data_IF_815547996055
#
_entry.id   IF_815547996055
#
_cell.length_a   1.000
_cell.length_b   1.000
_cell.length_c   1.000
_cell.angle_alpha   90.00
_cell.angle_beta   90.00
_cell.angle_gamma   90.00
#
_symmetry.space_group_name_H-M   'P 1'
#
loop_
_entity.id
_entity.type
_entity.pdbx_description
1 polymer ?
#
# COMPACT_ATOMS: atom_id res chain seq x y z
N UNK A 1 -0.40 -27.12 -0.06
CA UNK A 1 -0.40 -27.05 1.73
C UNK A 1 -0.97 -25.85 1.58
N UNK A 2 -1.86 -25.87 2.96
CA UNK A 2 -2.73 -24.12 2.86
C UNK A 2 -2.30 -24.20 4.25
N UNK A 3 -1.66 -22.59 4.76
CA UNK A 3 -1.97 -22.42 6.17
C UNK A 3 -2.77 -21.30 5.78
N UNK A 4 -3.47 -20.81 7.17
CA UNK A 4 -4.11 -19.67 7.65
C UNK A 4 -3.96 -18.76 8.94
N UNK A 5 -4.61 -17.51 9.00
CA UNK A 5 -4.48 -16.79 10.13
C UNK A 5 -5.34 -17.09 11.02
N UNK A 6 -5.07 -17.88 11.71
CA UNK A 6 -5.62 -18.36 13.32
C UNK A 6 -7.06 -17.15 13.92
N UNK A 7 -6.29 -15.93 13.83
CA UNK A 7 -7.28 -15.26 14.03
C UNK A 7 -8.65 -14.38 13.37
N UNK A 8 -8.57 -14.77 12.07
CA UNK A 8 -9.50 -14.74 11.26
C UNK A 8 -10.39 -16.02 11.01
N UNK A 9 -11.99 -15.78 11.21
CA UNK A 9 -12.38 -16.75 10.66
C UNK A 9 -12.69 -16.94 9.21
N UNK A 10 -12.63 -15.52 8.88
CA UNK A 10 -12.74 -15.63 6.99
C UNK A 10 -11.52 -16.50 6.76
N UNK A 11 -10.70 -16.26 6.92
CA UNK A 11 -9.06 -17.15 6.66
C UNK A 11 -9.51 -18.48 6.52
N UNK A 12 -9.85 -19.09 7.79
CA UNK A 12 -10.37 -20.20 8.00
C UNK A 12 -11.41 -21.18 7.11
N UNK A 13 -12.57 -20.08 6.68
CA UNK A 13 -13.66 -20.86 5.79
C UNK A 13 -12.95 -20.57 4.79
N UNK A 14 -12.32 -19.47 4.22
CA UNK A 14 -11.69 -19.31 3.06
C UNK A 14 -10.77 -20.87 2.65
N UNK A 15 -10.04 -21.34 3.60
CA UNK A 15 -9.10 -22.22 3.85
C UNK A 15 -9.67 -23.59 3.23
N UNK A 16 -10.47 -23.97 4.77
CA UNK A 16 -11.91 -25.25 4.24
C UNK A 16 -12.48 -25.25 2.83
N UNK A 17 -12.84 -23.74 2.22
CA UNK A 17 -13.53 -23.98 1.10
C UNK A 17 -12.81 -23.70 0.05
N UNK A 18 -11.45 -23.54 -0.28
CA UNK A 18 -10.21 -23.86 -1.15
C UNK A 18 -10.25 -25.47 -1.47
N UNK A 19 -9.78 -26.08 0.06
CA UNK A 19 -9.54 -27.54 0.06
C UNK A 19 -11.22 -28.23 -0.23
N UNK A 20 -11.93 -27.74 -0.13
CA UNK A 20 -13.27 -28.96 -0.34
C UNK A 20 -13.28 -28.39 -2.32
N UNK A 21 -13.43 -27.09 -2.51
CA UNK A 21 -12.85 -27.22 -4.45
C UNK A 21 -11.90 -28.03 -4.97
N UNK A 22 -10.82 -28.41 -4.28
CA UNK A 22 -9.40 -29.33 -4.89
C UNK A 22 -9.84 -30.32 -4.47
N UNK A 23 -10.28 -30.79 -3.54
CA UNK A 23 -11.26 -32.76 -3.07
C UNK A 23 -12.28 -32.78 -4.13
N UNK A 24 -13.24 -31.93 -4.39
CA UNK A 24 -14.29 -31.79 -5.26
C UNK A 24 -13.57 -32.06 -7.13
N UNK A 25 -13.40 -31.07 -6.92
CA UNK A 25 -12.84 -31.04 -8.81
C UNK A 25 -11.00 -31.63 -8.77
N UNK A 26 -10.76 -32.97 -8.25
CA UNK A 26 -9.50 -33.37 -8.00
C UNK A 26 -8.53 -33.31 -9.42
N UNK A 27 -9.37 -34.14 -10.46
CA UNK A 27 -8.92 -34.22 -11.68
C UNK A 27 -7.97 -32.93 -12.38
N UNK A 28 -8.77 -31.74 -12.01
CA UNK A 28 -8.46 -30.29 -12.60
C UNK A 28 -6.94 -30.43 -11.44
N UNK A 29 -6.77 -30.96 -10.37
CA UNK A 29 -5.74 -30.49 -9.73
C UNK A 29 -4.33 -31.23 -9.79
N UNK A 30 -4.95 -32.81 -10.74
CA UNK A 30 -3.67 -33.58 -10.73
C UNK A 30 -2.44 -33.25 -11.93
N UNK A 31 -1.62 -32.49 -10.58
CA UNK A 31 -0.56 -31.91 -11.49
C UNK A 31 1.01 -33.00 -11.16
N UNK A 32 1.64 -32.20 -11.74
CA UNK A 32 3.13 -33.28 -11.71
C UNK A 32 3.80 -32.79 -9.85
N UNK A 33 3.80 -33.93 -9.24
CA UNK A 33 4.48 -34.00 -7.96
C UNK A 33 5.23 -33.22 -8.07
N UNK A 34 5.69 -32.28 -7.00
CA UNK A 34 7.00 -31.67 -6.75
C UNK A 34 7.66 -32.05 -5.76
N UNK A 35 9.05 -32.36 -5.20
CA UNK A 35 9.62 -32.29 -3.86
C UNK A 35 8.88 -31.53 -2.89
N UNK A 36 8.99 -30.63 -3.00
CA UNK A 36 8.18 -29.55 -2.09
C UNK A 36 6.54 -29.36 -2.45
N UNK A 37 5.68 -29.08 -1.89
CA UNK A 37 4.24 -29.38 -2.30
C UNK A 37 4.22 -26.95 -2.32
N UNK A 38 3.59 -26.65 -2.95
CA UNK A 38 3.60 -25.08 -3.15
C UNK A 38 2.17 -24.77 -1.60
N UNK A 39 2.96 -23.89 -0.88
CA UNK A 39 2.07 -23.21 -0.14
C UNK A 39 1.71 -22.13 -0.24
N UNK A 40 -0.08 -22.36 0.27
CA UNK A 40 -0.58 -21.20 0.43
C UNK A 40 -1.35 -20.36 1.56
N UNK A 41 -0.83 -19.48 1.84
CA UNK A 41 -0.89 -18.57 3.15
C UNK A 41 -2.36 -17.19 3.01
N UNK A 42 -2.81 -17.72 3.37
CA UNK A 42 -4.42 -17.07 4.01
C UNK A 42 -4.22 -15.84 4.86
N UNK A 43 -4.29 -14.69 4.69
CA UNK A 43 -4.15 -13.82 5.58
C UNK A 43 -5.34 -12.53 5.78
N UNK A 44 -5.62 -11.94 7.10
CA UNK A 44 -6.86 -10.99 6.57
C UNK A 44 -6.12 -9.30 6.65
N UNK A 45 -7.08 -8.48 6.18
CA UNK A 45 -6.58 -7.44 6.34
C UNK A 45 -6.68 -6.30 7.36
N UNK A 46 -7.66 -7.32 8.35
CA UNK A 46 -7.74 -6.80 9.82
C UNK A 46 -6.74 -6.61 10.99
N UNK A 47 -5.63 -7.77 10.08
CA UNK A 47 -4.23 -7.68 11.34
C UNK A 47 -3.40 -6.08 11.11
N UNK A 48 -3.52 -5.63 9.32
CA UNK A 48 -2.51 -4.80 9.37
C UNK A 48 -3.24 -3.92 8.74
N UNK A 49 -4.16 -2.90 9.47
CA UNK A 49 -4.58 -1.20 9.70
C UNK A 49 -4.13 -0.49 9.06
N UNK A 50 -2.45 -0.73 9.27
CA UNK A 50 -1.55 0.61 8.85
C UNK A 50 -1.28 0.88 7.57
N UNK A 51 -0.88 -0.66 6.98
CA UNK A 51 0.11 -0.41 5.55
C UNK A 51 -0.81 0.57 4.55
N UNK A 52 -2.42 0.22 4.31
CA UNK A 52 -3.17 1.10 3.67
C UNK A 52 -3.66 2.33 4.19
N UNK A 53 -2.98 2.91 5.13
CA UNK A 53 -3.26 4.03 5.28
C UNK A 53 -2.25 5.74 5.51
N UNK A 54 -0.86 4.61 5.33
CA UNK A 54 -0.22 5.31 4.85
C UNK A 54 0.33 6.03 3.06
N UNK A 55 1.20 7.51 3.78
CA UNK A 55 1.61 7.80 2.06
C UNK A 55 2.52 7.05 1.38
N UNK A 56 2.11 6.99 0.37
CA UNK A 56 2.97 6.10 -0.40
C UNK A 56 4.24 6.98 -1.32
N UNK A 57 5.69 6.48 -1.30
CA UNK A 57 6.61 7.30 -1.80
C UNK A 57 7.16 6.56 -3.03
N UNK A 58 7.30 5.52 -3.17
CA UNK A 58 7.34 4.56 -5.14
C UNK A 58 6.29 4.40 -5.95
N UNK A 59 7.11 4.57 -6.90
CA UNK A 59 6.11 4.93 -8.43
C UNK A 59 4.91 4.44 -8.18
N UNK A 60 4.51 3.24 -8.63
CA UNK A 60 3.53 2.78 -8.67
C UNK A 60 2.42 3.07 -7.70
N UNK A 61 2.98 3.13 -6.12
CA UNK A 61 1.93 3.02 -5.02
C UNK A 61 1.42 4.09 -4.71
N UNK A 62 2.58 5.31 -5.07
CA UNK A 62 2.34 6.78 -5.05
C UNK A 62 1.32 7.55 -6.00
N UNK A 63 1.03 6.64 -6.82
CA UNK A 63 0.81 6.80 -8.47
C UNK A 63 -1.21 6.18 -7.71
N UNK A 64 -0.96 4.98 -7.10
CA UNK A 64 -2.04 4.42 -7.20
C UNK A 64 -2.95 5.17 -5.38
N UNK A 65 -1.70 5.58 -4.90
CA UNK A 65 -2.68 6.42 -3.17
C UNK A 65 -3.15 7.85 -3.87
N UNK A 66 -2.57 8.33 -5.04
CA UNK A 66 -2.71 10.01 -5.59
C UNK A 66 -3.77 10.31 -6.06
N UNK A 67 -3.68 9.56 -7.55
CA UNK A 67 -4.52 9.33 -8.47
C UNK A 67 -5.20 8.16 -8.81
N UNK A 68 -5.15 7.13 -8.33
CA UNK A 68 -6.05 5.71 -8.01
C UNK A 68 -5.95 5.48 -9.45
N UNK A 69 -5.13 3.90 -9.82
CA UNK A 69 -5.19 3.05 -10.53
C UNK A 69 -6.04 2.18 -10.65
N UNK A 70 -6.74 2.07 -11.35
CA UNK A 70 -8.32 1.24 -12.08
C UNK A 70 -8.07 0.76 -13.33
N UNK A 71 -7.71 -0.99 -13.61
CA UNK A 71 -7.50 -1.51 -14.33
C UNK A 71 -6.37 -1.00 -15.38
N UNK A 72 -5.18 -0.82 -14.75
CA UNK A 72 -4.02 0.08 -15.35
C UNK A 72 -4.00 1.32 -15.91
N UNK A 73 -5.31 2.09 -15.46
CA UNK A 73 -5.42 2.76 -16.08
C UNK A 73 -5.64 3.77 -15.04
N UNK A 74 -4.97 5.54 -14.92
CA UNK A 74 -5.34 6.74 -13.77
C UNK A 74 -6.41 8.12 -14.57
N UNK A 75 -7.00 8.77 -14.06
CA UNK A 75 -7.29 9.13 -14.59
C UNK A 75 -7.10 10.92 -14.20
N UNK A 76 -6.44 11.31 -15.23
CA UNK A 76 -5.94 13.14 -15.37
C UNK A 76 -7.03 14.37 -15.77
N UNK A 77 -7.71 14.03 -15.71
CA UNK A 77 -8.88 14.65 -16.34
C UNK A 77 -9.48 15.94 -15.29
N UNK A 78 -8.80 15.53 -14.05
CA UNK A 78 -9.04 16.95 -13.19
C UNK A 78 -7.40 18.06 -13.06
N UNK A 79 -6.20 17.12 -13.78
CA UNK A 79 -5.27 18.29 -13.86
C UNK A 79 -5.83 19.49 -14.38
N UNK A 80 -4.53 20.69 -14.19
CA UNK A 80 -5.38 21.72 -14.37
C UNK A 80 -4.27 21.75 -16.27
N UNK A 81 -4.79 21.93 -17.05
CA UNK A 81 -4.53 22.62 -18.28
C UNK A 81 -4.28 21.01 -19.59
N UNK A 82 -4.54 20.21 -18.70
CA UNK A 82 -4.73 18.60 -19.30
C UNK A 82 -4.72 18.41 -20.65
N UNK A 83 -4.30 18.00 -21.53
CA UNK A 83 -4.35 18.06 -23.02
C UNK A 83 -5.58 16.50 -23.04
N UNK A 84 -6.38 16.97 -24.04
CA UNK A 84 -7.35 15.83 -24.13
C UNK A 84 -7.56 14.34 -24.34
N UNK A 85 -5.55 14.20 -24.90
CA UNK A 85 -5.16 12.55 -25.07
C UNK A 85 -4.32 12.35 -23.80
N UNK A 86 -4.54 12.94 -23.07
CA UNK A 86 -3.87 12.58 -21.25
C UNK A 86 -4.64 12.47 -20.71
N UNK A 87 -6.06 12.84 -20.50
CA UNK A 87 -6.91 12.81 -19.85
C UNK A 87 -7.13 11.16 -19.09
N UNK A 88 -6.89 10.49 -19.55
CA UNK A 88 -6.64 9.10 -19.37
C UNK A 88 -5.07 8.31 -20.00
N UNK A 89 -4.61 7.68 -18.83
CA UNK A 89 -3.47 7.26 -19.20
C UNK A 89 -3.17 5.77 -18.57
N UNK A 90 -2.31 4.77 -19.67
CA UNK A 90 -2.21 3.51 -18.98
C UNK A 90 -1.29 3.50 -18.61
N UNK A 91 -0.67 2.56 -17.56
CA UNK A 91 0.13 2.33 -17.13
C UNK A 91 0.45 0.75 -16.66
N UNK A 92 1.15 0.23 -17.45
CA UNK A 92 1.37 -1.71 -17.55
C UNK A 92 2.94 -1.07 -18.00
N UNK A 93 3.40 -2.42 -16.66
CA UNK A 93 4.91 -2.88 -17.10
C UNK A 93 5.45 -4.18 -17.97
N UNK A 94 4.38 -4.47 -18.97
CA UNK A 94 4.89 -4.90 -19.96
C UNK A 94 4.45 -4.29 -21.19
N UNK A 95 4.09 -3.04 -21.10
CA UNK A 95 4.12 -2.70 -22.49
C UNK A 95 4.69 -1.38 -22.00
N UNK A 96 5.23 -1.02 -21.35
CA UNK A 96 5.99 0.27 -21.09
C UNK A 96 7.13 0.12 -20.00
N UNK A 97 8.13 -0.08 -20.83
CA UNK A 97 9.72 -0.36 -20.07
C UNK A 97 10.02 0.64 -19.46
N UNK A 98 9.49 2.07 -19.51
CA UNK A 98 9.99 2.89 -18.86
C UNK A 98 9.54 2.53 -17.14
N UNK A 99 8.38 2.28 -17.31
CA UNK A 99 7.22 2.19 -16.34
C UNK A 99 7.70 0.60 -15.25
N UNK A 100 8.49 -0.18 -15.98
CA UNK A 100 8.19 -1.75 -15.82
C UNK A 100 9.68 -0.98 -14.93
N UNK A 101 10.75 -0.53 -15.28
CA UNK A 101 12.08 0.15 -14.88
C UNK A 101 12.04 0.78 -13.81
N UNK A 102 10.84 1.68 -13.20
CA UNK A 102 10.66 2.65 -12.63
C UNK A 102 9.67 2.04 -11.18
N UNK A 103 8.74 1.17 -11.85
CA UNK A 103 7.59 0.97 -10.52
C UNK A 103 8.07 0.83 -9.65
N UNK A 104 8.82 0.56 -8.89
CA UNK A 104 9.58 0.40 -7.74
C UNK A 104 10.49 1.36 -7.26
N UNK A 105 11.21 2.40 -7.68
CA UNK A 105 11.92 3.11 -7.21
C UNK A 105 11.47 4.55 -6.77
N UNK A 106 12.11 5.15 -5.71
CA UNK A 106 11.21 6.43 -4.85
C UNK A 106 10.99 7.31 -5.90
N UNK A 107 10.58 8.42 -4.92
CA UNK A 107 9.98 9.59 -5.52
C UNK A 107 10.96 10.46 -6.13
N UNK A 108 12.45 10.39 -5.39
CA UNK A 108 13.58 11.20 -6.01
C UNK A 108 14.46 10.39 -6.83
N UNK A 109 14.34 9.17 -7.25
CA UNK A 109 14.72 8.65 -7.71
C UNK A 109 14.16 8.33 -9.36
N UNK A 110 12.96 8.32 -9.37
CA UNK A 110 12.10 8.77 -10.11
C UNK A 110 11.90 10.76 -10.56
N UNK A 111 12.33 11.55 -10.23
CA UNK A 111 12.34 12.52 -10.84
C UNK A 111 13.90 12.54 -11.56
N UNK A 112 14.32 11.78 -10.78
CA UNK A 112 16.10 12.04 -11.57
C UNK A 112 15.99 11.51 -12.92
N UNK A 113 15.20 10.26 -13.18
CA UNK A 113 15.09 9.68 -14.34
C UNK A 113 14.02 10.25 -14.85
N UNK A 114 13.56 10.98 -14.88
CA UNK A 114 12.16 11.60 -15.97
C UNK A 114 13.18 12.64 -16.23
N UNK A 115 13.85 13.10 -15.50
CA UNK A 115 14.93 14.70 -15.77
C UNK A 115 15.99 14.00 -16.96
N UNK A 116 16.62 12.68 -16.69
CA UNK A 116 17.26 12.11 -17.87
C UNK A 116 16.87 11.24 -19.35
N UNK A 117 15.43 10.78 -18.78
CA UNK A 117 14.64 10.67 -20.46
C UNK A 117 13.96 11.71 -21.03
N UNK A 118 13.62 13.12 -20.13
CA UNK A 118 13.62 14.24 -20.83
C UNK A 118 15.10 15.03 -21.91
N UNK A 119 16.75 14.71 -21.43
CA UNK A 119 17.45 15.00 -21.84
C UNK A 119 17.69 14.08 -22.75
N UNK A 120 17.95 13.15 -22.81
CA UNK A 120 17.88 11.87 -23.78
C UNK A 120 16.81 12.21 -25.08
N UNK A 121 15.62 12.41 -24.71
CA UNK A 121 14.62 12.92 -25.56
C UNK A 121 15.03 14.06 -26.23
N UNK A 122 15.80 14.79 -25.79
CA UNK A 122 16.48 16.04 -26.67
C UNK A 122 17.68 16.18 -27.38
N UNK A 123 18.14 15.70 -26.89
CA UNK A 123 20.03 14.84 -27.70
C UNK A 123 19.38 13.99 -28.77
N UNK A 124 18.36 13.29 -28.87
CA UNK A 124 18.16 12.78 -30.18
C UNK A 124 17.57 13.53 -31.16
N UNK A 125 17.40 14.36 -31.24
CA UNK A 125 16.42 15.58 -31.98
C UNK A 125 17.57 16.00 -33.36
N UNK A 126 16.80 16.26 -34.25
CA UNK A 126 17.81 17.38 -35.20
C UNK A 126 18.12 18.46 -34.74
N UNK A 127 19.38 18.66 -35.03
CA UNK A 127 20.32 19.79 -34.55
C UNK A 127 19.35 21.42 -34.70
N UNK A 128 18.56 21.41 -35.55
CA UNK A 128 18.34 22.32 -36.17
C UNK A 128 17.02 23.17 -35.46
N UNK A 129 15.93 22.28 -34.76
CA UNK A 129 14.89 22.57 -33.77
C UNK A 129 15.46 22.81 -32.49
N UNK A 130 15.85 24.05 -31.82
CA UNK A 130 15.93 24.65 -30.55
C UNK A 130 15.07 24.29 -29.45
N UNK A 131 14.74 23.74 -28.63
CA UNK A 131 14.47 23.55 -27.58
C UNK A 131 12.76 22.89 -27.91
N UNK A 132 12.41 22.10 -26.93
CA UNK A 132 11.16 21.62 -26.85
C UNK A 132 11.08 21.80 -24.80
N UNK A 133 10.63 22.63 -24.40
CA UNK A 133 10.01 23.39 -22.88
C UNK A 133 8.70 22.92 -22.73
N UNK A 134 7.90 22.36 -23.42
CA UNK A 134 6.27 22.24 -22.91
C UNK A 134 6.18 21.04 -23.48
N UNK A 135 5.38 20.35 -23.37
CA UNK A 135 4.21 19.33 -23.72
C UNK A 135 3.38 19.31 -25.13
N UNK A 136 3.27 20.41 -25.37
CA UNK A 136 2.92 21.32 -26.53
C UNK A 136 3.78 21.24 -27.87
N UNK A 137 5.31 21.36 -27.14
CA UNK A 137 6.53 21.73 -28.43
C UNK A 137 6.23 19.71 -28.37
N UNK A 138 6.29 18.95 -27.68
CA UNK A 138 6.39 17.89 -27.99
C UNK A 138 5.34 17.30 -29.10
N UNK A 139 4.09 17.69 -28.83
CA UNK A 139 3.02 17.32 -29.95
C UNK A 139 3.44 17.68 -31.04
N UNK A 140 3.39 18.66 -31.35
CA UNK A 140 4.14 19.52 -32.42
C UNK A 140 5.53 18.98 -33.79
N UNK A 141 6.42 18.64 -32.85
CA UNK A 141 7.53 17.82 -32.90
C UNK A 141 7.04 16.41 -33.32
N UNK A 142 6.56 15.94 -32.94
CA UNK A 142 5.87 14.38 -33.54
C UNK A 142 4.91 14.37 -34.28
N UNK A 143 4.37 15.62 -35.14
CA UNK A 143 3.60 15.74 -35.89
C UNK A 143 4.52 16.24 -37.51
N UNK A 144 5.66 16.36 -37.35
CA UNK A 144 6.79 16.69 -37.90
C UNK A 144 7.65 15.34 -37.98
N UNK A 145 7.59 14.58 -37.02
CA UNK A 145 8.80 13.39 -36.97
C UNK A 145 8.38 12.10 -36.65
N UNK A 146 7.12 11.18 -37.16
CA UNK A 146 6.55 10.27 -36.53
C UNK A 146 6.97 9.29 -36.16
N UNK A 147 8.79 8.70 -36.51
CA UNK A 147 9.54 8.09 -35.36
C UNK A 147 9.87 7.95 -34.33
N UNK A 148 9.58 9.10 -33.43
CA UNK A 148 9.60 9.38 -32.42
C UNK A 148 9.04 9.83 -31.56
N UNK A 149 7.28 9.12 -32.29
CA UNK A 149 6.02 9.44 -31.63
C UNK A 149 5.73 8.49 -30.08
N UNK A 150 6.52 7.00 -30.28
CA UNK A 150 6.84 6.19 -29.34
C UNK A 150 7.72 6.78 -27.94
N UNK A 151 8.56 7.41 -28.00
CA UNK A 151 9.70 8.31 -27.41
C UNK A 151 8.71 9.54 -26.69
N UNK A 152 8.34 10.07 -27.49
CA UNK A 152 7.59 11.59 -27.37
C UNK A 152 6.41 10.94 -26.16
N UNK A 153 5.82 9.91 -26.52
CA UNK A 153 4.38 9.24 -25.73
C UNK A 153 4.81 8.99 -24.35
N UNK A 154 5.98 8.11 -24.61
CA UNK A 154 6.61 8.16 -23.08
C UNK A 154 7.01 9.13 -22.35
N UNK A 155 7.59 9.84 -23.16
CA UNK A 155 8.12 11.15 -22.33
C UNK A 155 7.20 11.76 -21.38
N UNK A 156 5.82 12.34 -22.78
CA UNK A 156 5.02 13.14 -22.22
C UNK A 156 3.98 12.48 -21.04
N UNK A 157 3.35 11.26 -21.61
CA UNK A 157 2.89 10.74 -20.33
C UNK A 157 3.78 10.49 -18.63
N UNK A 158 4.53 10.55 -18.69
CA UNK A 158 5.70 10.20 -17.48
C UNK A 158 5.82 11.78 -16.72
N UNK A 159 6.05 12.41 -17.25
CA UNK A 159 6.08 13.74 -16.93
C UNK A 159 5.53 14.58 -16.71
N UNK A 160 3.98 14.10 -17.30
CA UNK A 160 2.76 14.75 -16.45
C UNK A 160 2.47 14.28 -15.59
N UNK A 161 2.76 12.63 -15.24
CA UNK A 161 2.02 11.53 -14.17
C UNK A 161 2.97 12.72 -12.91
N UNK A 162 4.40 12.31 -13.32
CA UNK A 162 5.05 13.16 -11.95
C UNK A 162 5.03 14.33 -11.75
N UNK A 163 4.72 15.55 -12.68
CA UNK A 163 4.38 16.49 -12.60
C UNK A 163 3.17 16.33 -12.09
N UNK A 164 2.06 16.07 -11.95
CA UNK A 164 1.10 16.04 -11.23
C UNK A 164 1.21 15.55 -9.37
N UNK A 165 2.12 14.34 -9.16
CA UNK A 165 2.32 13.49 -8.46
C UNK A 165 2.93 14.86 -7.37
N UNK A 166 4.06 15.58 -7.85
CA UNK A 166 4.75 16.70 -7.07
C UNK A 166 3.95 17.76 -6.88
N UNK A 167 2.78 18.24 -7.84
CA UNK A 167 1.99 18.98 -7.08
C UNK A 167 1.19 18.96 -5.99
N UNK A 168 0.51 17.55 -6.28
CA UNK A 168 -0.29 17.46 -5.10
C UNK A 168 0.69 17.15 -3.92
N UNK A 169 1.59 16.67 -3.97
CA UNK A 169 2.96 16.87 -3.13
C UNK A 169 3.11 18.14 -2.18
N UNK A 170 2.89 19.16 -2.93
CA UNK A 170 3.51 20.59 -2.51
C UNK A 170 1.62 20.89 -1.73
N UNK A 171 1.14 20.84 -2.79
CA UNK A 171 -0.41 21.17 -2.34
C UNK A 171 -0.62 20.83 -1.04
N UNK A 172 -0.98 19.86 -0.58
CA UNK A 172 -1.81 18.90 0.41
C UNK A 172 -0.10 18.85 1.28
N UNK A 173 1.38 19.59 1.98
CA UNK A 173 1.82 19.34 2.79
C UNK A 173 2.25 17.59 2.96
N UNK A 174 2.53 17.23 1.86
CA UNK A 174 2.12 15.36 1.95
C UNK A 174 4.11 15.27 2.77
N UNK A 175 5.14 15.76 2.54
CA UNK A 175 6.14 15.18 3.26
C UNK A 175 6.06 15.57 4.95
N UNK A 176 5.31 16.51 5.08
CA UNK A 176 4.92 17.07 6.59
C UNK A 176 4.53 15.96 7.21
N UNK A 177 3.30 15.53 6.34
CA UNK A 177 2.42 14.81 6.63
C UNK A 177 2.52 13.48 7.02
N UNK A 178 3.47 13.26 5.83
CA UNK A 178 4.27 11.73 5.88
C UNK A 178 5.27 11.01 6.83
N UNK A 179 6.22 12.36 6.97
CA UNK A 179 6.92 11.99 8.50
C UNK A 179 6.07 12.05 9.40
N UNK A 180 5.17 12.42 9.71
CA UNK A 180 4.16 12.03 11.21
C UNK A 180 3.39 10.73 11.38
N UNK A 181 3.27 10.54 9.77
CA UNK A 181 2.84 9.20 9.81
C UNK A 181 3.60 8.12 9.81
N UNK A 182 5.20 7.94 9.63
CA UNK A 182 5.99 7.43 9.67
C UNK A 182 6.45 6.93 11.15
N UNK A 183 6.55 8.38 11.50
CA UNK A 183 6.65 8.46 13.09
C UNK A 183 5.65 7.71 14.24
N UNK A 184 4.56 7.90 14.00
CA UNK A 184 3.11 7.31 14.20
C UNK A 184 3.37 5.48 14.38
N UNK A 185 4.33 5.29 12.75
CA UNK A 185 4.10 3.70 12.35
C UNK A 185 5.32 3.05 13.12
N UNK A 186 6.12 3.72 13.41
CA UNK A 186 7.79 3.08 13.53
C UNK A 186 8.16 3.57 15.06
N UNK A 187 7.17 4.53 15.64
CA UNK A 187 8.02 5.01 16.80
C UNK A 187 7.42 5.46 18.07
N UNK A 188 8.12 4.74 19.19
CA UNK A 188 7.06 5.08 20.99
C UNK A 188 7.40 6.59 20.94
N UNK A 189 7.57 7.73 20.29
CA UNK A 189 7.54 9.17 20.85
C UNK A 189 5.70 9.08 21.34
N UNK A 190 4.97 8.86 22.26
CA UNK A 190 3.80 9.56 21.94
C UNK A 190 3.79 11.10 22.07
N UNK A 191 4.41 11.79 22.87
CA UNK A 191 4.78 13.31 23.22
C UNK A 191 5.04 13.79 21.81
N UNK A 192 6.26 13.55 20.97
CA UNK A 192 6.45 13.98 19.73
C UNK A 192 5.67 13.49 18.76
N UNK A 193 4.91 12.84 18.63
CA UNK A 193 3.99 12.20 17.59
C UNK A 193 2.51 13.11 17.88
N UNK A 194 1.96 13.33 19.85
CA UNK A 194 0.96 14.66 19.77
C UNK A 194 0.90 15.77 19.26
N UNK A 195 1.80 16.17 19.57
CA UNK A 195 2.56 17.35 18.98
C UNK A 195 2.67 17.64 17.39
N UNK A 196 3.19 17.02 16.40
CA UNK A 196 3.56 16.97 15.20
C UNK A 196 1.85 16.52 14.59
N UNK A 197 0.67 15.79 15.38
CA UNK A 197 -0.53 15.97 14.75
C UNK A 197 -1.14 17.31 15.30
N UNK A 198 -1.10 17.90 16.32
CA UNK A 198 -1.83 19.52 16.66
C UNK A 198 -1.54 20.38 15.67
N UNK A 199 -0.03 20.18 15.17
CA UNK A 199 0.87 21.30 14.38
C UNK A 199 -0.18 21.02 12.98
N UNK A 200 -0.21 20.26 12.54
CA UNK A 200 -0.45 19.78 11.28
C UNK A 200 -2.03 19.84 11.21
N UNK A 201 -2.92 19.34 12.37
CA UNK A 201 -4.05 19.73 11.81
C UNK A 201 -4.56 21.09 12.29
N UNK A 202 -3.87 21.96 12.52
CA UNK A 202 -3.44 23.37 12.28
C UNK A 202 -3.20 23.84 11.17
N UNK A 203 -2.31 23.48 9.88
CA UNK A 203 -2.28 23.65 9.03
C UNK A 203 -3.44 23.43 7.67
N UNK A 204 -3.78 24.80 7.12
CA UNK A 204 -5.03 24.81 6.15
C UNK A 204 -4.65 24.21 5.09
N UNK A 205 -3.68 23.69 4.64
CA UNK A 205 -2.73 22.79 3.41
C UNK A 205 -2.97 21.40 3.34
N UNK A 206 -3.24 21.04 4.61
CA UNK A 206 -3.41 19.90 5.07
C UNK A 206 -5.09 19.32 4.81
N UNK A 207 -5.03 18.25 4.05
CA UNK A 207 -6.57 18.25 3.10
C UNK A 207 -6.89 17.38 4.74
N UNK A 208 -8.71 17.47 4.61
CA UNK A 208 -9.50 16.68 5.52
C UNK A 208 -9.41 15.36 5.79
N UNK A 209 -8.71 14.78 4.73
CA UNK A 209 -8.69 13.10 4.60
C UNK A 209 -7.17 12.64 5.54
N UNK A 210 -6.18 13.78 4.96
CA UNK A 210 -5.16 13.20 5.18
C UNK A 210 -4.82 13.44 7.09
N UNK A 211 -5.52 14.84 7.36
CA UNK A 211 -5.84 14.97 9.18
C UNK A 211 -6.45 14.31 9.42
N UNK A 212 -7.68 13.53 9.12
CA UNK A 212 -8.36 12.15 10.11
C UNK A 212 -7.10 10.81 9.90
N UNK A 213 -6.51 10.91 8.84
CA UNK A 213 -5.62 9.53 8.63
C UNK A 213 -4.89 9.65 9.68
N UNK A 214 -4.04 10.89 10.20
CA UNK A 214 -2.83 11.15 11.18
C UNK A 214 -3.40 10.44 12.44
N UNK A 215 -5.11 10.99 12.59
CA UNK A 215 -5.85 10.63 13.99
C UNK A 215 -5.88 9.06 14.02
N UNK A 216 -6.47 8.32 12.99
CA UNK A 216 -6.99 7.15 12.80
C UNK A 216 -5.50 6.36 13.14
N UNK A 217 -4.12 6.68 12.94
CA UNK A 217 -3.21 6.28 12.97
C UNK A 217 -2.51 6.05 14.07
N UNK A 218 -2.86 7.01 15.01
CA UNK A 218 -2.82 7.72 16.18
C UNK A 218 -3.72 6.95 17.24
N UNK A 219 -5.01 6.85 16.80
CA UNK A 219 -5.78 5.28 17.49
C UNK A 219 -5.60 4.25 17.36
N UNK A 220 -4.91 3.52 16.10
CA UNK A 220 -4.40 2.27 16.03
C UNK A 220 -3.29 1.83 17.35
N UNK A 221 -2.20 3.17 17.02
CA UNK A 221 -1.09 2.76 17.79
C UNK A 221 -1.29 2.99 19.33
N UNK A 222 -1.75 3.78 19.47
CA UNK A 222 -1.77 4.72 21.31
C UNK A 222 -3.39 4.21 21.87
N UNK A 223 -4.29 3.20 20.99
CA UNK A 223 -5.37 2.36 21.66
C UNK A 223 -5.01 2.25 23.07
N UNK A 224 -4.10 1.77 23.84
CA UNK A 224 -4.55 1.58 25.19
C UNK A 224 -3.02 1.97 25.71
N UNK A 225 -2.83 3.49 24.88
CA UNK A 225 -1.83 4.42 25.62
C UNK A 225 -2.47 4.99 27.15
N UNK A 226 -1.85 4.96 28.72
CA UNK A 226 -2.32 5.40 29.62
C UNK A 226 -2.47 6.78 29.32
N UNK A 227 -2.31 7.81 28.73
CA UNK A 227 -2.31 9.11 28.55
C UNK A 227 -2.71 9.32 26.71
N UNK A 228 -3.92 8.76 26.45
CA UNK A 228 -4.48 8.70 25.01
C UNK A 228 -5.21 10.22 24.98
N UNK A 229 -4.66 10.65 24.38
CA UNK A 229 -5.69 11.85 23.87
C UNK A 229 -6.37 11.83 22.68
N UNK A 230 -6.95 10.87 22.02
CA UNK A 230 -7.82 10.18 21.16
C UNK A 230 -8.94 11.01 20.93
N UNK A 231 -9.81 11.51 22.68
CA UNK A 231 -11.26 12.22 22.38
C UNK A 231 -10.53 13.81 22.78
N UNK A 232 -9.49 14.14 22.45
CA UNK A 232 -9.01 15.49 22.57
C UNK A 232 -8.52 16.01 20.49
N UNK A 233 -8.06 15.03 20.03
CA UNK A 233 -7.65 14.73 18.98
C UNK A 233 -9.19 15.17 17.67
N UNK A 234 -9.97 14.20 18.29
CA UNK A 234 -11.35 14.58 17.40
C UNK A 234 -12.10 15.38 17.44
N UNK A 235 -11.64 16.43 18.90
CA UNK A 235 -12.27 17.69 19.18
C UNK A 235 -11.83 18.63 18.28
N UNK A 236 -10.57 18.79 18.07
CA UNK A 236 -9.34 19.57 17.27
C UNK A 236 -10.11 19.20 15.75
N UNK A 237 -10.17 18.11 15.31
CA UNK A 237 -10.59 17.83 13.74
C UNK A 237 -12.21 18.20 14.12
N UNK A 238 -13.17 18.24 14.49
CA UNK A 238 -14.01 19.52 15.07
C UNK A 238 -14.13 20.72 14.73
N UNK A 239 -13.20 21.08 15.12
CA UNK A 239 -12.67 22.42 15.24
C UNK A 239 -11.95 23.20 14.07
N UNK A 240 -11.97 22.09 13.44
CA UNK A 240 -11.28 22.23 12.01
C UNK A 240 -12.07 22.70 10.88
N UNK A 241 -13.13 22.19 10.95
CA UNK A 241 -14.38 22.26 10.35
C UNK A 241 -14.75 20.44 9.90
N UNK A 242 -13.62 19.37 9.97
CA UNK A 242 -13.75 18.03 9.46
C UNK A 242 -15.11 17.47 9.16
N UNK A 243 -15.27 17.17 8.36
CA UNK A 243 -17.10 16.27 7.83
C UNK A 243 -17.57 15.41 9.20
N UNK A 244 -18.60 15.30 9.19
CA UNK A 244 -18.65 14.07 10.30
C UNK A 244 -18.59 12.94 9.36
N UNK A 245 -18.92 13.01 8.31
CA UNK A 245 -18.53 11.87 7.66
C UNK A 245 -17.19 10.98 7.85
N UNK A 246 -15.94 12.42 7.36
CA UNK A 246 -15.18 11.77 7.53
C UNK A 246 -14.03 11.25 9.16
N UNK A 247 -14.71 12.29 10.21
CA UNK A 247 -14.73 11.94 11.64
C UNK A 247 -15.02 10.58 11.96
N UNK A 248 -16.07 10.06 11.32
CA UNK A 248 -16.94 8.34 12.18
C UNK A 248 -16.10 7.51 11.41
N UNK A 249 -14.70 7.72 10.30
CA UNK A 249 -13.90 6.87 9.99
C UNK A 249 -12.84 6.59 11.04
N UNK A 250 -12.82 7.68 12.20
CA UNK A 250 -11.42 6.93 13.27
C UNK A 250 -12.14 5.65 14.30
N UNK A 251 -13.44 5.89 14.59
CA UNK A 251 -14.06 4.98 15.92
C UNK A 251 -13.94 3.67 14.76
N UNK A 252 -14.78 3.58 13.30
CA UNK A 252 -14.83 2.68 12.27
C UNK A 252 -13.79 1.97 12.38
N UNK A 253 -12.37 2.66 12.27
CA UNK A 253 -11.05 1.78 11.71
C UNK A 253 -10.22 0.98 12.76
N UNK A 254 -10.47 1.74 14.26
CA UNK A 254 -10.18 1.04 15.83
C UNK A 254 -11.10 -0.55 16.00
N UNK A 255 -12.27 -0.44 15.23
CA UNK A 255 -13.31 -1.36 15.43
C UNK A 255 -12.69 -2.40 14.24
N UNK A 256 -12.42 -1.81 13.29
CA UNK A 256 -11.69 -2.94 12.47
C UNK A 256 -10.38 -3.84 12.80
N UNK A 257 -9.46 -2.69 12.55
CA UNK A 257 -7.86 -3.20 13.15
C UNK A 257 -7.67 -2.60 14.26
N UNK A 258 -8.22 -2.63 15.13
CA UNK A 258 -7.46 -2.32 16.78
C UNK A 258 -6.98 -3.27 17.39
N UNK A 259 -6.38 -3.22 18.56
CA UNK A 259 -5.84 -3.99 19.36
C UNK A 259 -6.60 -5.63 19.74
N UNK A 260 -7.84 -5.49 19.61
CA UNK A 260 -8.91 -6.28 20.15
C UNK A 260 -8.72 -7.40 18.71
N UNK A 261 -8.46 -6.89 17.71
CA UNK A 261 -8.64 -7.75 16.62
C UNK A 261 -6.97 -8.22 16.26
N UNK A 262 -6.23 -7.66 16.51
CA UNK A 262 -4.83 -7.49 16.01
C UNK A 262 -4.70 -8.72 16.95
N UNK A 263 -3.73 -9.70 16.28
CA UNK A 263 -3.34 -11.06 16.76
C UNK A 263 -1.64 -11.01 16.97
N UNK A 264 -1.22 -10.00 15.68
CA UNK A 264 0.51 -9.68 15.78
C UNK A 264 0.49 -8.05 16.81
N UNK A 265 1.71 -8.40 16.89
CA UNK A 265 1.99 -7.02 18.03
C UNK A 265 2.62 -5.99 16.56
N UNK A 266 2.20 -5.25 15.98
CA UNK A 266 2.73 -4.16 14.93
C UNK A 266 3.41 -3.25 15.45
N UNK A 267 3.39 -3.17 16.69
CA UNK A 267 4.11 -2.09 17.28
C UNK A 267 5.04 -2.27 18.40
N UNK A 268 5.39 -3.80 18.26
CA UNK A 268 6.46 -4.47 18.97
C UNK A 268 7.82 -3.71 18.96
N UNK A 269 8.58 -3.39 19.76
CA UNK A 269 9.82 -2.46 19.93
C UNK A 269 10.80 -3.14 19.13
N UNK A 270 11.40 -3.01 18.04
CA UNK A 270 11.97 -3.69 16.80
C UNK A 270 13.15 -3.28 17.64
N UNK A 271 14.52 -4.58 18.29
CA UNK A 271 15.35 -4.32 18.32
C UNK A 271 15.96 -3.24 17.86
N UNK A 272 17.19 -2.56 18.59
CA UNK A 272 17.81 -1.36 17.94
C UNK A 272 18.78 -1.63 16.73
N UNK A 273 19.07 -3.11 16.87
CA UNK A 273 19.83 -3.97 15.57
C UNK A 273 19.43 -4.49 14.64
N UNK A 274 18.06 -4.54 14.44
CA UNK A 274 17.01 -5.00 13.88
C UNK A 274 16.55 -3.55 13.03
N UNK A 275 16.65 -2.59 13.48
CA UNK A 275 16.56 -1.38 12.94
C UNK A 275 17.25 -1.34 12.20
N UNK A 276 18.79 -0.90 12.89
CA UNK A 276 19.99 -0.54 12.01
C UNK A 276 20.16 -1.42 10.97
N UNK A 277 19.80 -2.96 10.85
CA UNK A 277 20.37 -3.77 9.77
C UNK A 277 18.93 -3.22 8.81
N UNK A 278 17.77 -2.84 9.14
CA UNK A 278 16.39 -2.86 7.67
C UNK A 278 17.54 -1.22 7.19
N UNK A 279 17.99 -0.28 8.41
CA UNK A 279 18.66 1.12 7.41
C UNK A 279 19.47 0.64 6.39
N UNK A 280 20.28 -0.57 7.01
CA UNK A 280 21.59 -0.64 5.41
C UNK A 280 21.12 -1.56 4.38
N UNK A 281 19.73 -1.12 3.62
CA UNK A 281 19.59 -1.93 2.28
C UNK A 281 18.81 -0.59 1.35
N UNK A 282 18.98 0.47 1.83
CA UNK A 282 18.85 1.45 0.85
C UNK A 282 19.76 1.77 -0.14
N UNK A 283 19.65 1.49 -1.60
CA UNK A 283 20.63 1.48 -2.43
C UNK A 283 21.71 3.00 -2.80
N UNK A 284 21.74 3.83 -2.02
CA UNK A 284 22.65 4.77 -2.04
C UNK A 284 22.84 5.67 -0.73
N UNK A 285 22.63 5.03 0.47
CA UNK A 285 22.99 5.31 1.84
C UNK A 285 22.64 6.72 2.24
N UNK A 286 20.95 7.03 1.93
CA UNK A 286 20.67 8.08 2.45
C UNK A 286 19.87 7.75 2.93
N UNK A 287 19.36 8.19 4.58
CA UNK A 287 18.05 7.70 5.10
C UNK A 287 16.95 8.55 4.49
N UNK A 288 15.71 7.71 4.28
CA UNK A 288 14.19 8.11 3.82
C UNK A 288 13.57 8.02 5.27
N UNK A 289 13.68 9.21 5.47
CA UNK A 289 12.63 9.41 6.59
C UNK A 289 10.93 8.99 6.25
N UNK A 290 10.58 9.18 5.02
CA UNK A 290 9.56 8.87 4.27
C UNK A 290 9.02 7.21 4.01
N UNK A 291 9.99 6.32 4.32
CA UNK A 291 9.60 4.89 3.75
C UNK A 291 10.32 3.99 5.34
N UNK A 292 10.32 4.11 6.28
CA UNK A 292 10.91 3.11 7.38
C UNK A 292 9.88 2.35 7.88
N UNK A 293 8.62 2.61 7.61
CA UNK A 293 7.68 1.71 7.68
C UNK A 293 7.75 0.07 6.54
N UNK A 294 7.33 -0.50 7.51
CA UNK A 294 7.48 -2.28 6.86
C UNK A 294 6.28 -3.02 6.84
N UNK A 295 5.34 -3.36 6.18
CA UNK A 295 4.07 -4.01 6.01
C UNK A 295 4.20 -5.45 7.13
N UNK A 296 3.30 -5.35 7.77
CA UNK A 296 3.36 -6.69 8.55
C UNK A 296 3.72 -8.37 7.76
N UNK A 297 3.18 -8.02 6.25
CA UNK A 297 3.41 -9.19 5.26
C UNK A 297 4.81 -9.79 5.13
N UNK A 298 5.62 -8.51 5.43
CA UNK A 298 7.23 -9.12 5.36
C UNK A 298 7.81 -9.86 6.41
N UNK A 299 7.45 -9.64 7.80
CA UNK A 299 7.79 -10.24 8.97
C UNK A 299 7.59 -11.77 8.39
N UNK A 300 5.99 -11.66 8.67
CA UNK A 300 4.97 -13.54 8.12
C UNK A 300 6.14 -13.93 7.27
N UNK A 301 6.06 -13.43 6.03
CA UNK A 301 6.59 -14.04 4.98
C UNK A 301 8.35 -14.66 5.56
N UNK A 302 8.72 -13.71 6.23
CA UNK A 302 10.47 -13.85 6.75
C UNK A 302 10.50 -15.17 7.06
N UNK A 303 9.61 -15.02 8.20
CA UNK A 303 9.22 -16.31 9.29
C UNK A 303 9.07 -17.32 8.70
N UNK A 304 8.38 -17.38 7.75
CA UNK A 304 7.59 -18.89 6.54
C UNK A 304 8.50 -19.48 5.73
N UNK A 305 9.56 -18.35 5.14
CA UNK A 305 10.57 -18.92 4.65
C UNK A 305 11.80 -19.27 5.46
N UNK A 306 11.85 -18.95 6.52
CA UNK A 306 12.83 -19.28 7.53
C UNK A 306 12.40 -20.51 8.19
N UNK A 307 10.72 -21.19 8.24
CA UNK A 307 10.33 -22.07 9.32
C UNK A 307 10.15 -21.70 10.17
N UNK A 308 10.37 -20.77 10.68
CA UNK A 308 9.97 -20.27 11.99
C UNK A 308 8.32 -19.49 12.53
N UNK A 309 7.35 -19.33 11.03
CA UNK A 309 6.10 -19.10 11.19
C UNK A 309 5.54 -19.94 11.99
N UNK A 310 4.88 -18.90 13.60
CA UNK A 310 4.24 -20.02 14.33
C UNK A 310 3.05 -20.33 13.71
N UNK A 311 2.77 -21.90 14.40
CA UNK A 311 1.68 -22.98 14.40
C UNK A 311 0.38 -22.31 15.06
N UNK A 312 0.40 -21.89 16.08
CA UNK A 312 -0.19 -21.42 16.54
C UNK A 312 -1.25 -20.21 16.53
N UNK A 313 -0.46 -19.27 15.17
CA UNK A 313 -0.93 -18.04 14.73
C UNK A 313 -1.55 -18.20 13.19
N UNK A 314 -1.01 -19.04 12.83
CA UNK A 314 -0.83 -19.58 11.60
C UNK A 314 -0.98 -21.19 11.21
N UNK A 315 -1.95 -21.88 11.79
CA UNK A 315 -1.90 -23.19 11.22
C UNK A 315 -1.65 -23.66 10.12
N UNK A 316 -1.77 -25.30 9.78
CA UNK A 316 -1.18 -25.80 8.83
C UNK A 316 -3.06 -26.17 8.83
N UNK A 317 -3.50 -26.41 7.48
CA UNK A 317 -5.42 -27.34 7.08
C UNK A 317 -5.30 -28.56 6.92
N UNK A 318 -5.15 -28.94 8.22
CA UNK A 318 -5.47 -30.42 9.04
C UNK A 318 -3.71 -30.93 9.18
N UNK A 319 -3.98 -32.44 9.29
CA UNK A 319 -2.72 -32.61 10.12
C UNK A 319 -1.21 -32.75 9.13
N UNK A 320 -1.28 -32.55 7.97
CA UNK A 320 0.18 -32.36 7.30
C UNK A 320 0.81 -30.88 8.10
N UNK A 321 1.89 -30.97 8.03
CA UNK A 321 3.23 -30.09 8.13
C UNK A 321 3.87 -29.76 7.30
N UNK A 322 4.58 -29.09 6.66
CA UNK A 322 5.70 -28.61 5.60
C UNK A 322 7.29 -28.89 6.26
N UNK A 323 8.04 -30.09 6.27
CA UNK A 323 9.02 -30.13 6.82
C UNK A 323 10.42 -28.95 5.98
N UNK A 324 10.01 -28.98 5.12
CA UNK A 324 11.38 -28.36 3.77
C UNK A 324 10.66 -26.80 4.04
N UNK A 325 12.11 -26.26 3.55
CA UNK A 325 11.67 -24.51 3.22
C UNK A 325 10.70 -24.31 1.71
N UNK A 326 9.69 -23.74 1.75
CA UNK A 326 8.74 -23.43 1.01
C UNK A 326 9.46 -22.91 0.17
N UNK A 327 9.36 -23.42 -1.33
CA UNK A 327 9.68 -23.14 -2.48
C UNK A 327 8.44 -21.80 -2.97
N UNK A 328 7.61 -22.37 -3.01
CA UNK A 328 6.28 -21.75 -3.83
C UNK A 328 5.58 -21.33 -3.09
N UNK A 329 5.09 -20.07 -2.77
CA UNK A 329 4.41 -19.44 -1.49
C UNK A 329 2.96 -18.61 -2.86
N UNK A 330 2.05 -18.78 -2.40
CA UNK A 330 0.92 -18.09 -2.69
C UNK A 330 0.66 -17.02 -1.88
N UNK A 331 0.14 -16.15 -1.22
CA UNK A 331 -0.30 -15.34 -0.70
C UNK A 331 -1.75 -14.34 -0.91
N UNK A 332 -2.91 -14.99 -0.25
CA UNK A 332 -4.20 -14.13 -0.37
C UNK A 332 -4.32 -13.22 0.75
N UNK A 333 -4.74 -12.15 0.43
CA UNK A 333 -5.19 -11.19 1.31
C UNK A 333 -6.39 -10.53 1.36
N UNK A 334 -7.43 -11.71 2.31
CA UNK A 334 -8.83 -11.15 2.44
C UNK A 334 -8.86 -9.46 2.75
N UNK A 335 -9.84 -8.95 2.31
CA UNK A 335 -10.15 -7.45 2.59
C UNK A 335 -8.69 -6.86 1.70
N UNK A 336 -8.29 -7.46 0.58
CA UNK A 336 -7.39 -6.77 -0.09
C UNK A 336 -5.64 -6.22 0.40
N UNK A 337 -4.75 -6.42 -0.76
CA UNK A 337 -3.78 -6.34 -0.85
C UNK A 337 -3.13 -4.72 -0.76
N UNK A 338 -2.20 -4.32 -0.68
CA UNK A 338 -1.34 -3.09 -1.12
C UNK A 338 -0.53 -2.81 -2.18
N UNK A 339 -0.48 -1.73 -2.70
CA UNK A 339 1.42 -1.43 -3.63
C UNK A 339 2.37 -2.10 -2.55
N UNK A 340 2.30 -1.53 -1.55
CA UNK A 340 3.42 -1.40 -0.84
C UNK A 340 4.00 -3.13 -0.50
N UNK A 341 2.73 -3.72 -0.28
CA UNK A 341 3.03 -5.13 0.05
C UNK A 341 3.45 -5.80 -0.92
N UNK A 342 2.95 -5.40 -2.31
CA UNK A 342 3.54 -6.02 -3.74
C UNK A 342 4.85 -5.57 -3.95
N UNK A 343 5.81 -4.26 -3.36
CA UNK A 343 6.84 -3.95 -3.49
C UNK A 343 7.76 -4.65 -2.32
N UNK A 344 7.15 -5.33 -1.42
CA UNK A 344 7.86 -6.22 -0.32
C UNK A 344 7.83 -7.58 -1.05
N UNK A 345 7.00 -7.83 -1.55
CA UNK A 345 7.01 -9.32 -2.53
C UNK A 345 8.27 -9.25 -3.52
N UNK A 346 8.06 -8.00 -4.36
CA UNK A 346 9.01 -8.13 -5.88
C UNK A 346 10.61 -8.14 -4.71
N UNK A 347 10.73 -7.46 -4.05
CA UNK A 347 11.84 -7.40 -3.09
C UNK A 347 12.57 -8.50 -2.49
N UNK A 348 11.16 -9.29 -2.17
CA UNK A 348 11.81 -11.03 -1.68
C UNK A 348 11.71 -11.93 -2.32
N UNK A 349 11.45 -11.97 -3.48
CA UNK A 349 11.59 -12.63 -4.91
C UNK A 349 13.14 -12.55 -5.81
N UNK A 350 13.20 -11.27 -5.25
CA UNK A 350 15.13 -10.85 -5.91
C UNK A 350 16.01 -11.47 -4.71
N UNK A 351 15.89 -11.26 -3.62
CA UNK A 351 16.57 -11.23 -2.47
C UNK A 351 17.00 -12.30 -2.04
N UNK A 352 15.70 -13.53 -2.36
CA UNK A 352 15.82 -14.99 -1.86
C UNK A 352 15.74 -15.96 -2.67
N UNK A 353 17.08 -16.17 -3.25
CA UNK A 353 16.91 -17.59 -4.68
C UNK A 353 16.37 -18.68 -4.19
N UNK A 354 15.88 -19.11 -4.79
CA UNK A 354 14.73 -20.63 -4.55
C UNK A 354 13.49 -20.55 -4.19
N UNK A 355 13.11 -18.77 -3.55
CA UNK A 355 11.87 -18.73 -3.24
C UNK A 355 10.96 -18.33 -4.38
N UNK A 356 9.62 -18.66 -4.61
CA UNK A 356 8.86 -17.63 -5.77
C UNK A 356 7.49 -17.05 -4.39
N UNK A 357 6.90 -16.12 -4.92
CA UNK A 357 6.05 -15.40 -4.20
C UNK A 357 5.09 -14.86 -5.05
N UNK A 358 3.71 -15.30 -4.98
CA UNK A 358 2.78 -14.89 -6.10
C UNK A 358 1.66 -13.83 -4.48
N UNK A 359 1.83 -12.50 -4.89
CA UNK A 359 0.39 -12.04 -3.74
C UNK A 359 -0.97 -11.84 -4.65
N UNK A 360 -1.77 -12.19 -4.12
CA UNK A 360 -3.29 -11.52 -4.54
C UNK A 360 -3.74 -11.35 -3.11
N UNK A 361 -5.02 -10.77 -3.71
CA UNK A 361 -6.27 -10.40 -2.70
C UNK A 361 -7.41 -9.98 -2.84
N UNK A 362 -8.44 -9.68 -2.70
CA UNK A 362 -9.99 -9.04 -3.41
C UNK A 362 -9.45 -8.22 -3.92
N UNK A 363 -9.07 -7.05 -3.26
CA UNK A 363 -8.57 -5.68 -4.18
C UNK A 363 -6.86 -5.38 -4.03
N UNK A 364 -6.82 -3.98 -4.67
CA UNK A 364 -5.32 -3.53 -4.35
C UNK A 364 -5.86 -2.63 -3.81
N UNK A 365 -5.67 -1.94 -2.37
CA UNK A 365 -6.37 -0.71 -2.03
C UNK A 365 -5.21 0.24 -1.88
N UNK A 366 -5.80 1.79 -2.27
CA UNK A 366 -5.08 2.81 -1.92
C UNK A 366 -5.83 2.85 -0.32
N UNK A 367 -5.77 4.16 -0.11
CA UNK A 367 -6.16 4.61 1.41
C UNK A 367 -7.88 4.98 1.07
N UNK A 368 -8.62 5.15 0.23
CA UNK A 368 -9.56 5.64 -0.26
C UNK A 368 -10.20 4.55 -0.37
N UNK A 369 -9.93 3.54 -1.07
CA UNK A 369 -10.24 2.42 -1.21
C UNK A 369 -10.76 1.46 0.03
N UNK A 370 -9.64 1.55 0.72
CA UNK A 370 -9.77 0.91 2.04
C UNK A 370 -10.51 1.30 3.52
N UNK A 371 -10.67 2.78 3.17
CA UNK A 371 -11.41 3.61 4.62
C UNK A 371 -13.26 3.07 3.57
N UNK A 372 -13.33 3.21 2.21
CA UNK A 372 -14.63 2.76 1.44
C UNK A 372 -14.80 1.74 2.24
N UNK A 373 -14.52 0.35 1.80
CA UNK A 373 -14.69 -1.20 2.75
C UNK A 373 -14.42 -1.10 3.97
N UNK A 374 -14.15 -0.60 4.66
CA UNK A 374 -14.34 -0.21 6.40
C UNK A 374 -15.66 0.18 6.31
N UNK A 375 -16.07 1.42 6.27
CA UNK A 375 -17.07 1.96 6.39
C UNK A 375 -18.74 0.83 5.37
N UNK A 376 -18.14 0.62 4.41
CA UNK A 376 -19.00 -0.54 4.03
C UNK A 376 -19.77 -1.73 4.82
N UNK A 377 -18.40 -2.31 5.59
CA UNK A 377 -18.68 -3.36 6.40
C UNK A 377 -19.18 -3.13 7.69
N UNK A 378 -19.41 -2.35 7.85
CA UNK A 378 -20.36 -2.11 9.12
C UNK A 378 -20.02 -1.50 10.21
N UNK A 379 -19.06 -1.39 10.37
CA UNK A 379 -18.38 -0.43 11.34
C UNK A 379 -18.78 0.96 11.82
N UNK A 380 -20.19 1.04 12.46
CA UNK A 380 -20.24 2.22 12.85
C UNK A 380 -19.98 2.71 14.45
N UNK A 381 -18.77 2.89 14.77
CA UNK A 381 -18.27 3.32 15.89
C UNK A 381 -19.43 3.54 16.97
N UNK A 382 -19.42 2.10 17.98
CA UNK A 382 -20.63 1.92 18.73
C UNK A 382 -21.07 3.80 19.79
N UNK A 383 -22.18 4.12 19.46
CA UNK A 383 -22.58 4.37 20.87
C UNK A 383 -23.50 3.23 21.17
N UNK A 384 -23.69 3.13 22.67
CA UNK A 384 -23.80 2.02 23.27
C UNK A 384 -24.81 1.55 22.60
N UNK A 385 -25.21 0.03 21.81
CA UNK A 385 -25.94 -1.02 22.07
C UNK A 385 -25.75 -2.00 20.86
N UNK A 386 -25.57 -3.39 21.01
CA UNK A 386 -25.73 -4.55 20.35
C UNK A 386 -24.85 -5.27 19.87
N UNK A 387 -24.02 -6.18 20.39
CA UNK A 387 -23.28 -7.36 20.39
C UNK A 387 -24.12 -7.90 18.69
N UNK A 388 -24.25 -7.92 17.99
CA UNK A 388 -25.63 -8.19 16.62
C UNK A 388 -24.03 -8.21 15.71
N UNK A 389 -23.92 -7.29 15.29
CA UNK A 389 -23.03 -6.24 13.99
C UNK A 389 -21.97 -7.41 13.54
N UNK A 390 -21.09 -7.74 14.19
CA UNK A 390 -19.99 -8.93 13.58
C UNK A 390 -20.45 -9.84 12.76
N UNK A 391 -21.88 -10.42 13.13
CA UNK A 391 -21.82 -11.56 12.47
C UNK A 391 -22.88 -11.10 11.20
N UNK A 392 -23.46 -9.98 10.84
CA UNK A 392 -23.89 -9.48 9.51
C UNK A 392 -22.77 -8.44 8.72
N UNK A 393 -21.58 -8.24 9.35
CA UNK A 393 -20.33 -7.62 8.45
C UNK A 393 -19.98 -8.92 7.82
N UNK A 394 -19.48 -10.18 8.28
CA UNK A 394 -18.95 -11.11 7.73
C UNK A 394 -19.99 -11.62 6.86
N UNK A 395 -21.00 -11.77 6.73
CA UNK A 395 -21.86 -12.38 5.43
C UNK A 395 -21.82 -11.30 4.53
N UNK A 396 -21.64 -10.05 4.77
CA UNK A 396 -21.31 -9.04 3.29
C UNK A 396 -20.20 -8.78 2.70
N UNK A 397 -19.51 -9.33 2.79
CA UNK A 397 -18.21 -10.14 2.30
C UNK A 397 -18.22 -10.87 1.58
N UNK A 398 -18.93 -11.89 1.51
CA UNK A 398 -19.37 -12.86 0.97
C UNK A 398 -19.96 -13.33 -0.59
N UNK A 399 -20.35 -11.81 -0.83
CA UNK A 399 -21.80 -11.48 -2.03
C UNK A 399 -20.72 -10.54 -3.04
#
# INVERSE_FOLDING_TARGET
MIRYQLSSDLAKRLAEGVKQVITKEYELFDFRRTEVPPLLLLLDRSDDAITPLLNQWTYQAMVHELLGINNNRIDLSRVPGISKDLREVVLSAENDEFYANNMYLNFAEIGSNIKNLMEDFQRKKPKEQQRLESIADMKAFVENYPQFKKMSGTVSKHVTVVGELSRLVSERSLLEVSEAEQELACQNDHSGALQSIRQLLQNPRVSELDAVRLVMLYALHYERHSSNSLPGLMLDLKNRGVSERLRKLVPAITEYGGKRVQSSDLFSPKDAVAITKQFLKGLKGVENVYTQHQPLLHETLDQLIKGKLKDNQYPYLGPSSLRDRPQDIIVFIIGGATYEEALTVYNLNRTTPGVRIVLGGTMVHNTRSFLEEVSAAGFRGRGAEGSQGMAQAAARRLN
#
